data_IF_842495556045
#
_entry.id   IF_842495556045
#
_cell.length_a   1.000
_cell.length_b   1.000
_cell.length_c   1.000
_cell.angle_alpha   90.00
_cell.angle_beta   90.00
_cell.angle_gamma   90.00
#
_symmetry.space_group_name_H-M   'P 1'
#
loop_
_entity.id
_entity.type
_entity.pdbx_description
1 polymer ?
#
# COMPACT_ATOMS: atom_id res chain seq x y z
N UNK A 1 -8.10 -38.56 -16.38
CA UNK A 1 -8.70 -37.81 -15.66
C UNK A 1 -7.61 -37.37 -14.96
N UNK A 2 -6.88 -36.52 -15.02
CA UNK A 2 -5.96 -35.86 -14.23
C UNK A 2 -6.87 -34.89 -13.44
N UNK A 3 -7.20 -34.55 -12.25
CA UNK A 3 -7.31 -33.81 -10.82
C UNK A 3 -6.15 -32.81 -11.13
N UNK A 4 -6.25 -31.55 -11.50
CA UNK A 4 -5.80 -30.54 -11.20
C UNK A 4 -6.00 -29.82 -9.36
N UNK A 5 -5.05 -30.40 -9.00
CA UNK A 5 -5.07 -29.93 -7.46
C UNK A 5 -4.93 -28.73 -7.38
N UNK A 6 -5.79 -27.17 -7.71
CA UNK A 6 -5.58 -26.18 -7.42
C UNK A 6 -5.25 -26.17 -5.97
N UNK A 7 -3.87 -25.60 -5.44
CA UNK A 7 -3.34 -25.11 -4.51
C UNK A 7 -4.14 -24.00 -3.86
N UNK A 8 -5.46 -24.07 -3.19
CA UNK A 8 -5.95 -22.66 -2.31
C UNK A 8 -4.64 -21.90 -1.52
N UNK A 9 -4.07 -21.34 -1.73
CA UNK A 9 -3.03 -20.39 -0.81
C UNK A 9 -4.34 -19.62 0.16
N UNK A 10 -4.04 -20.29 1.09
CA UNK A 10 -4.69 -20.32 2.51
C UNK A 10 -4.78 -18.78 2.67
N UNK A 11 -5.69 -17.89 3.25
CA UNK A 11 -5.51 -16.37 3.64
C UNK A 11 -4.73 -15.90 5.13
N UNK A 12 -3.65 -15.07 4.64
CA UNK A 12 -2.65 -14.70 5.73
C UNK A 12 -3.38 -14.10 6.89
N UNK A 13 -4.45 -12.73 6.67
CA UNK A 13 -4.83 -12.02 7.28
C UNK A 13 -6.72 -11.92 7.10
N UNK A 14 -7.53 -12.88 7.18
CA UNK A 14 -8.80 -12.31 6.79
C UNK A 14 -9.45 -11.49 7.15
N UNK A 15 -10.69 -10.64 6.63
CA UNK A 15 -11.17 -9.79 6.92
C UNK A 15 -12.83 -10.44 7.80
N UNK A 16 -12.84 -9.58 8.95
CA UNK A 16 -11.86 -8.44 9.51
C UNK A 16 -10.81 -8.99 10.29
N UNK A 17 -10.04 -8.03 9.95
CA UNK A 17 -8.42 -8.10 10.51
C UNK A 17 -8.63 -6.83 12.11
N UNK A 18 -9.14 -6.04 11.96
CA UNK A 18 -8.90 -5.57 13.75
C UNK A 18 -8.58 -5.05 14.32
N UNK A 19 -6.83 -4.79 12.96
CA UNK A 19 -5.81 -4.33 13.89
C UNK A 19 -6.34 -2.99 14.66
N UNK A 20 -5.46 -3.24 15.87
CA UNK A 20 -5.40 -1.83 16.58
C UNK A 20 -3.53 -1.41 16.46
N UNK A 21 -4.01 0.17 15.60
CA UNK A 21 -2.78 0.81 15.59
C UNK A 21 -1.96 0.98 16.92
N UNK A 22 -0.68 0.98 16.89
CA UNK A 22 0.53 1.32 17.44
C UNK A 22 0.53 2.90 17.92
N UNK A 23 -0.27 3.76 16.72
CA UNK A 23 0.27 4.98 16.83
C UNK A 23 -1.16 5.92 16.85
N UNK A 24 -2.02 6.41 17.48
CA UNK A 24 -2.89 7.29 17.45
C UNK A 24 -4.08 7.17 18.27
N UNK A 25 -5.15 7.13 17.89
CA UNK A 25 -6.45 7.08 18.44
C UNK A 25 -7.15 6.10 17.34
N UNK A 26 -7.88 5.35 17.54
CA UNK A 26 -9.16 4.63 16.80
C UNK A 26 -10.63 5.48 17.19
N UNK A 27 -11.77 5.16 16.59
CA UNK A 27 -13.06 4.95 17.32
C UNK A 27 -13.57 4.27 18.09
N UNK A 28 -14.18 4.52 19.11
CA UNK A 28 -14.17 3.80 20.37
C UNK A 28 -15.44 2.67 20.17
N UNK A 29 -16.34 3.46 19.04
CA UNK A 29 -17.57 3.02 18.36
C UNK A 29 -17.47 2.65 17.22
N UNK A 30 -16.03 1.91 16.74
CA UNK A 30 -16.17 1.15 15.56
C UNK A 30 -17.09 0.35 15.44
N UNK A 31 -17.06 -0.15 14.23
CA UNK A 31 -17.90 -1.71 14.16
C UNK A 31 -17.45 -2.30 12.79
N UNK A 32 -17.15 -3.30 12.62
CA UNK A 32 -16.59 -4.02 11.31
C UNK A 32 -17.53 -4.27 10.34
N UNK A 33 -19.11 -4.18 10.89
CA UNK A 33 -20.51 -4.60 9.83
C UNK A 33 -20.30 -3.37 9.09
N UNK A 34 -20.13 -2.31 9.68
CA UNK A 34 -20.14 -1.31 9.04
C UNK A 34 -19.14 -1.03 7.60
N UNK A 35 -18.01 -1.24 8.14
CA UNK A 35 -17.06 -1.49 6.73
C UNK A 35 -17.37 -2.54 5.78
N UNK A 36 -17.63 -3.64 6.21
CA UNK A 36 -17.95 -5.23 5.33
C UNK A 36 -19.42 -4.43 4.83
N UNK A 37 -20.26 -3.81 5.37
CA UNK A 37 -21.48 -3.52 4.62
C UNK A 37 -21.35 -2.52 3.45
N UNK A 38 -20.33 -1.41 3.54
CA UNK A 38 -19.98 -0.74 2.64
C UNK A 38 -19.16 -1.15 1.62
N UNK A 39 -18.16 -1.84 2.09
CA UNK A 39 -18.02 -2.77 1.07
C UNK A 39 -18.71 -3.52 0.18
N UNK A 40 -19.53 -4.07 0.76
CA UNK A 40 -21.08 -4.92 -0.10
C UNK A 40 -21.16 -3.89 -0.93
N UNK A 41 -22.00 -2.76 -0.73
CA UNK A 41 -22.65 -1.76 -1.62
C UNK A 41 -21.61 -0.98 -2.69
N UNK A 42 -20.52 -1.12 -2.32
CA UNK A 42 -18.98 -0.86 -3.34
C UNK A 42 -19.50 -1.67 -4.66
N UNK A 43 -18.87 -3.21 -4.21
CA UNK A 43 -18.72 -3.75 -4.95
C UNK A 43 -20.49 -4.28 -5.88
N UNK A 44 -21.40 -3.97 -5.05
CA UNK A 44 -22.53 -4.04 -6.11
C UNK A 44 -22.38 -3.07 -7.21
N UNK A 45 -22.20 -2.36 -6.62
CA UNK A 45 -22.78 -1.06 -7.38
C UNK A 45 -21.99 -0.48 -8.60
N UNK A 46 -20.23 -0.42 -8.44
CA UNK A 46 -19.29 -0.09 -9.32
C UNK A 46 -18.68 -1.31 -9.50
N UNK A 47 -18.34 -2.67 -8.92
CA UNK A 47 -17.81 -3.95 -9.75
C UNK A 47 -18.57 -4.36 -10.72
N UNK A 48 -17.54 -4.31 -12.58
CA UNK A 48 -18.07 -5.24 -13.48
C UNK A 48 -17.38 -6.19 -14.16
N UNK A 49 -17.88 -7.02 -13.96
CA UNK A 49 -17.20 -8.32 -14.94
C UNK A 49 -16.91 -8.33 -16.40
N UNK A 50 -16.18 -8.34 -16.84
CA UNK A 50 -15.06 -8.33 -18.16
C UNK A 50 -15.22 -9.63 -18.98
N UNK A 51 -14.94 -9.73 -19.89
CA UNK A 51 -14.16 -11.11 -20.50
C UNK A 51 -13.29 -11.53 -20.01
N UNK A 52 -12.99 -12.77 -20.22
CA UNK A 52 -11.62 -13.51 -19.75
C UNK A 52 -11.04 -13.30 -18.31
N UNK A 53 -12.08 -12.81 -17.22
CA UNK A 53 -11.80 -13.46 -16.07
C UNK A 53 -11.24 -12.00 -15.56
N UNK A 54 -11.53 -10.89 -16.66
CA UNK A 54 -11.59 -9.44 -16.02
C UNK A 54 -12.28 -8.35 -15.27
N UNK A 55 -12.11 -7.67 -14.26
CA UNK A 55 -12.94 -6.96 -13.60
C UNK A 55 -12.76 -5.38 -13.91
N UNK A 56 -13.83 -4.41 -14.15
CA UNK A 56 -13.54 -3.06 -13.96
C UNK A 56 -13.89 -2.11 -12.86
N UNK A 57 -13.72 -1.06 -12.73
CA UNK A 57 -14.81 -0.23 -11.57
C UNK A 57 -15.04 0.50 -12.32
N UNK A 58 -16.79 0.60 -12.45
CA UNK A 58 -17.29 1.67 -12.73
C UNK A 58 -17.17 3.27 -12.35
N UNK A 59 -16.46 4.15 -13.06
CA UNK A 59 -16.76 5.59 -12.77
C UNK A 59 -18.12 6.10 -13.01
N UNK A 60 -18.15 7.71 -12.44
CA UNK A 60 -19.55 8.42 -12.53
C UNK A 60 -20.05 8.29 -13.76
N UNK A 61 -19.57 8.17 -15.07
CA UNK A 61 -19.75 7.53 -16.22
C UNK A 61 -19.69 6.28 -16.11
N UNK A 62 -20.86 5.07 -15.94
CA UNK A 62 -20.87 4.20 -15.65
C UNK A 62 -20.06 3.55 -16.92
N UNK A 63 -19.57 4.39 -18.20
CA UNK A 63 -19.71 2.74 -19.06
C UNK A 63 -18.30 3.43 -19.65
N UNK A 64 -17.63 4.23 -18.72
CA UNK A 64 -15.73 4.87 -18.45
C UNK A 64 -15.23 4.02 -17.04
N UNK A 65 -13.71 4.02 -16.97
CA UNK A 65 -13.03 3.32 -16.23
C UNK A 65 -12.42 4.20 -16.03
N UNK A 66 -11.72 5.11 -14.85
CA UNK A 66 -10.15 5.61 -14.53
C UNK A 66 -9.44 4.45 -13.44
N UNK A 67 -7.74 4.94 -13.54
CA UNK A 67 -6.88 4.29 -13.04
C UNK A 67 -7.58 4.43 -11.82
N UNK A 68 -7.52 5.32 -11.41
CA UNK A 68 -7.82 5.42 -9.93
C UNK A 68 -8.84 4.29 -9.27
N UNK A 69 -9.69 4.55 -9.90
CA UNK A 69 -10.75 3.43 -9.83
C UNK A 69 -10.43 2.09 -9.53
N UNK A 70 -9.72 1.24 -10.49
CA UNK A 70 -9.02 0.88 -10.35
C UNK A 70 -8.14 0.25 -9.20
N UNK A 71 -6.99 1.29 -9.17
CA UNK A 71 -6.56 1.29 -7.78
C UNK A 71 -6.96 1.12 -6.61
N UNK A 72 -8.14 2.00 -5.84
CA UNK A 72 -8.99 1.69 -5.08
C UNK A 72 -9.29 0.41 -5.06
N UNK A 73 -9.99 0.49 -6.28
CA UNK A 73 -11.03 -1.48 -5.46
C UNK A 73 -9.59 -2.46 -5.73
N UNK A 74 -8.29 -2.58 -6.59
CA UNK A 74 -7.77 -3.15 -5.78
C UNK A 74 -7.70 -3.63 -4.22
N UNK A 75 -7.27 -1.92 -3.76
CA UNK A 75 -6.61 -1.70 -2.43
C UNK A 75 -8.04 -2.49 -1.47
N UNK A 76 -9.22 -2.13 -2.21
CA UNK A 76 -10.20 -2.96 -1.18
C UNK A 76 -10.65 -3.92 -1.49
N UNK A 77 -10.19 -5.00 -2.63
CA UNK A 77 -10.61 -6.04 -2.51
C UNK A 77 -9.30 -7.18 -2.08
N UNK A 78 -8.02 -6.73 -1.89
CA UNK A 78 -6.65 -7.12 -1.41
C UNK A 78 -7.41 -6.93 0.79
N UNK A 79 -7.51 -6.09 0.71
CA UNK A 79 -7.97 -5.85 2.30
C UNK A 79 -9.27 -6.68 2.86
N UNK A 80 -10.19 -6.39 1.83
CA UNK A 80 -11.47 -7.50 1.80
C UNK A 80 -11.40 -8.75 1.81
N UNK A 81 -10.11 -9.57 1.36
CA UNK A 81 -9.37 -10.73 1.37
C UNK A 81 -10.23 -11.30 -0.05
N UNK A 82 -10.75 -10.64 -1.34
CA UNK A 82 -11.21 -11.00 -2.16
C UNK A 82 -10.57 -10.98 -3.38
N UNK A 83 -10.10 -12.23 -3.36
CA UNK A 83 -8.86 -12.58 -4.32
C UNK A 83 -9.25 -12.62 -5.74
N UNK A 84 -10.12 -13.36 -5.80
CA UNK A 84 -10.96 -13.55 -7.69
C UNK A 84 -11.24 -12.07 -8.21
N UNK A 85 -11.82 -10.95 -7.75
CA UNK A 85 -12.14 -9.33 -7.92
C UNK A 85 -11.09 -8.36 -8.27
N UNK A 86 -9.94 -9.46 -7.44
CA UNK A 86 -8.74 -8.53 -6.89
C UNK A 86 -7.88 -9.08 -8.73
N UNK A 87 -7.58 -10.11 -8.62
CA UNK A 87 -6.59 -10.78 -9.94
C UNK A 87 -7.61 -10.37 -11.27
N UNK A 88 -8.82 -10.13 -11.15
CA UNK A 88 -9.63 -9.41 -11.99
C UNK A 88 -8.74 -7.83 -12.28
N UNK A 89 -9.09 -6.96 -11.59
CA UNK A 89 -9.07 -6.04 -11.67
C UNK A 89 -7.50 -5.81 -12.26
N UNK A 90 -6.61 -6.78 -11.66
CA UNK A 90 -5.08 -6.21 -12.24
C UNK A 90 -4.53 -6.80 -13.29
N UNK A 91 -5.69 -7.50 -14.12
CA UNK A 91 -5.73 -8.18 -15.52
C UNK A 91 -6.10 -6.82 -16.00
N UNK A 92 -7.29 -6.14 -15.27
CA UNK A 92 -7.63 -5.31 -16.22
C UNK A 92 -6.27 -3.96 -16.53
N UNK A 93 -6.28 -4.02 -15.37
CA UNK A 93 -5.02 -2.60 -15.40
C UNK A 93 -3.74 -2.85 -15.99
N UNK A 94 -3.25 -4.59 -16.05
CA UNK A 94 -2.23 -4.77 -16.93
C UNK A 94 -2.74 -4.49 -18.51
N UNK A 95 -3.55 -4.89 -18.94
CA UNK A 95 -4.28 -4.58 -20.25
C UNK A 95 -4.40 -3.55 -20.83
N UNK A 96 -4.23 -2.31 -20.12
CA UNK A 96 -4.52 -0.76 -20.13
C UNK A 96 -3.15 -0.06 -19.92
N UNK A 97 -2.07 -0.94 -19.63
CA UNK A 97 -0.92 -0.47 -19.52
C UNK A 97 -0.48 0.63 -20.53
N UNK A 98 0.29 2.01 -20.76
CA UNK A 98 1.29 2.52 -21.92
C UNK A 98 2.79 1.23 -22.00
N UNK A 99 3.49 2.31 -22.51
CA UNK A 99 4.86 1.87 -22.94
C UNK A 99 5.68 1.73 -21.48
N UNK A 100 5.28 2.85 -20.65
CA UNK A 100 6.55 3.13 -19.44
C UNK A 100 5.71 1.97 -18.41
N UNK A 101 4.85 1.06 -18.60
CA UNK A 101 4.11 0.22 -17.78
C UNK A 101 3.38 0.64 -16.40
N UNK A 102 3.07 1.80 -16.96
CA UNK A 102 1.48 2.28 -16.10
C UNK A 102 0.23 2.31 -16.82
N UNK A 103 -1.39 2.47 -16.00
CA UNK A 103 -2.39 2.31 -16.72
C UNK A 103 -2.56 3.35 -17.52
N UNK A 104 -3.34 3.91 -18.53
CA UNK A 104 -3.86 4.74 -19.38
C UNK A 104 -4.96 5.62 -18.52
N UNK A 105 -4.77 6.82 -18.10
CA UNK A 105 -5.57 6.88 -16.72
C UNK A 105 -7.46 6.85 -17.23
N UNK A 106 -7.94 6.98 -18.17
CA UNK A 106 -9.33 6.62 -18.88
C UNK A 106 -9.56 5.66 -19.49
N UNK A 107 -10.28 4.53 -19.45
CA UNK A 107 -10.62 3.83 -20.37
C UNK A 107 -12.54 3.22 -21.33
N UNK A 108 -12.41 3.07 -22.09
CA UNK A 108 -14.03 2.85 -22.37
C UNK A 108 -14.51 1.72 -21.86
N UNK A 109 -14.64 1.41 -20.75
CA UNK A 109 -15.49 0.16 -19.88
C UNK A 109 -14.54 -1.32 -20.27
N UNK A 110 -15.43 -2.23 -20.13
CA UNK A 110 -14.74 -3.60 -21.23
C UNK A 110 -14.32 -3.36 -21.95
N UNK A 111 -14.79 -2.63 -22.85
CA UNK A 111 -14.21 -2.64 -24.44
C UNK A 111 -12.75 -2.10 -24.43
N UNK A 112 -11.90 -1.92 -23.50
CA UNK A 112 -10.28 -1.64 -23.06
C UNK A 112 -9.79 -0.64 -23.95
N UNK A 113 -10.82 0.26 -24.74
CA UNK A 113 -10.37 1.24 -25.59
C UNK A 113 -9.80 2.57 -24.72
N UNK A 114 -8.85 2.87 -25.15
CA UNK A 114 -8.49 3.97 -24.45
C UNK A 114 -8.91 5.31 -24.39
N UNK A 115 -9.47 6.40 -23.65
CA UNK A 115 -9.82 7.70 -24.03
C UNK A 115 -8.71 8.64 -23.35
N UNK A 116 -8.52 8.53 -22.77
CA UNK A 116 -7.29 9.26 -21.45
C UNK A 116 -6.01 8.09 -21.43
N UNK A 117 -4.84 9.10 -22.23
CA UNK A 117 -3.58 8.68 -22.38
C UNK A 117 -2.88 8.88 -21.16
N UNK A 118 -2.03 8.05 -20.71
CA UNK A 118 -0.71 7.62 -19.54
C UNK A 118 -1.53 7.60 -18.44
N UNK A 119 -0.24 7.88 -17.53
CA UNK A 119 -0.67 7.23 -15.93
C UNK A 119 -0.84 8.36 -15.25
N UNK A 120 -1.73 8.10 -13.96
CA UNK A 120 -1.87 9.00 -12.92
C UNK A 120 -1.50 8.59 -11.77
N UNK A 121 -0.52 9.26 -11.10
CA UNK A 121 0.61 8.31 -10.41
C UNK A 121 -0.15 8.07 -8.78
N UNK A 122 -1.50 8.50 -9.17
CA UNK A 122 -2.22 8.09 -7.21
C UNK A 122 -2.55 6.55 -7.41
N UNK A 123 -3.24 6.06 -9.04
CA UNK A 123 -3.72 5.04 -9.35
C UNK A 123 -2.15 3.95 -9.45
N UNK A 124 -1.17 4.40 -9.86
CA UNK A 124 -0.29 3.65 -9.69
C UNK A 124 0.28 3.24 -8.20
N UNK A 125 0.26 4.21 -7.48
CA UNK A 125 0.99 4.03 -6.14
C UNK A 125 -0.14 3.27 -5.48
N UNK A 126 -1.29 3.17 -5.40
CA UNK A 126 -2.23 2.60 -4.87
C UNK A 126 -2.61 1.32 -5.69
N UNK A 127 -2.30 0.92 -6.92
CA UNK A 127 -2.12 -0.39 -7.02
C UNK A 127 -0.68 -1.58 -7.08
N UNK A 128 0.31 -0.77 -6.48
CA UNK A 128 1.53 -1.01 -5.99
C UNK A 128 1.34 -1.45 -5.00
N UNK A 129 0.74 -0.54 -4.06
CA UNK A 129 0.66 -0.85 -2.36
C UNK A 129 -0.73 -2.54 -2.35
N UNK A 130 -1.74 -2.58 -2.96
CA UNK A 130 -2.59 -3.26 -3.21
C UNK A 130 -2.08 -4.77 -3.57
N UNK A 131 -0.58 -4.72 -4.63
CA UNK A 131 -0.02 -5.80 -5.05
C UNK A 131 0.86 -6.46 -3.61
N UNK A 132 1.53 -5.70 -2.31
CA UNK A 132 1.92 -5.83 -1.92
C UNK A 132 1.26 -6.38 -0.63
N UNK A 133 0.04 -6.00 -0.52
CA UNK A 133 -1.08 -6.84 0.29
C UNK A 133 -1.37 -7.83 -0.35
N UNK A 134 -1.13 -7.80 -1.52
CA UNK A 134 -2.25 -9.88 -1.76
C UNK A 134 -0.69 -10.18 -1.73
N UNK A 135 0.43 -9.81 -2.10
CA UNK A 135 1.35 -10.86 -1.34
C UNK A 135 1.57 -11.21 -0.23
N UNK A 136 1.08 -10.55 0.63
CA UNK A 136 1.20 -10.74 1.82
C UNK A 136 -0.50 -11.46 2.17
N UNK A 137 -1.24 -11.18 1.24
CA UNK A 137 -2.64 -11.93 1.74
C UNK A 137 -2.50 -13.31 1.41
N UNK A 138 -2.00 -13.60 0.23
CA UNK A 138 -2.18 -15.11 -0.50
C UNK A 138 -0.69 -15.53 -1.36
N UNK A 139 -0.09 -15.11 -0.91
CA UNK A 139 1.43 -15.18 -1.27
C UNK A 139 1.82 -15.68 -2.93
N UNK A 140 3.17 -15.57 -3.32
CA UNK A 140 3.40 -14.97 -4.86
C UNK A 140 3.30 -16.30 -5.98
N UNK A 141 2.85 -17.40 -5.06
CA UNK A 141 3.22 -18.52 -5.88
C UNK A 141 2.10 -19.10 -7.32
N UNK A 142 1.07 -18.52 -7.24
CA UNK A 142 0.41 -19.00 -7.72
C UNK A 142 0.34 -18.22 -9.12
N UNK A 143 -1.09 -18.27 -10.01
CA UNK A 143 -1.20 -17.69 -11.17
C UNK A 143 -0.41 -16.37 -11.59
N UNK A 144 -0.72 -15.19 -10.57
CA UNK A 144 -0.33 -14.24 -10.54
C UNK A 144 0.96 -13.99 -9.32
N UNK A 145 2.03 -13.57 -9.57
CA UNK A 145 3.04 -13.58 -8.88
C UNK A 145 2.92 -11.44 -8.18
N UNK A 146 2.30 -11.68 -7.24
CA UNK A 146 1.82 -10.25 -6.99
C UNK A 146 3.23 -8.87 -6.50
N UNK A 147 4.24 -10.19 -5.78
CA UNK A 147 5.50 -9.58 -5.27
C UNK A 147 6.58 -9.42 -6.62
N UNK A 148 6.13 -9.68 -7.45
CA UNK A 148 7.33 -9.46 -9.01
C UNK A 148 6.30 -8.05 -9.43
N UNK A 149 5.17 -8.51 -9.62
CA UNK A 149 4.75 -7.34 -10.53
C UNK A 149 4.45 -6.09 -9.40
N UNK A 150 4.41 -6.15 -8.04
CA UNK A 150 4.68 -5.14 -7.82
C UNK A 150 5.88 -4.56 -7.75
N UNK A 151 7.27 -5.57 -7.91
CA UNK A 151 8.55 -4.29 -7.97
C UNK A 151 8.76 -4.21 -9.43
N UNK A 152 8.19 -4.39 -9.82
CA UNK A 152 8.09 -4.15 -11.86
C UNK A 152 7.30 -2.89 -11.22
N UNK A 153 5.75 -2.49 -10.52
CA UNK A 153 5.45 -1.68 -10.73
C UNK A 153 6.33 -0.16 -10.50
N UNK A 154 6.48 -0.95 -8.86
CA UNK A 154 7.40 0.37 -7.89
C UNK A 154 8.54 0.89 -8.75
N UNK A 155 8.86 -0.17 -9.77
CA UNK A 155 10.29 0.51 -10.24
C UNK A 155 9.75 1.18 -11.45
N UNK A 156 8.48 1.03 -12.40
CA UNK A 156 7.82 1.88 -12.88
C UNK A 156 8.16 3.23 -12.78
N UNK A 157 7.11 3.26 -11.43
CA UNK A 157 6.96 4.60 -10.46
C UNK A 157 7.88 5.56 -10.46
N UNK A 158 9.09 4.72 -9.70
CA UNK A 158 10.25 5.47 -9.45
C UNK A 158 11.28 5.67 -11.12
N UNK A 159 10.93 5.39 -12.25
CA UNK A 159 11.92 5.76 -13.41
C UNK A 159 10.65 7.11 -13.73
N UNK A 160 9.51 6.89 -13.69
CA UNK A 160 8.63 7.86 -14.77
C UNK A 160 7.82 8.62 -13.96
N UNK A 161 7.64 8.23 -12.67
CA UNK A 161 6.40 9.44 -11.91
C UNK A 161 7.07 9.89 -10.73
N UNK A 162 8.56 9.89 -10.47
CA UNK A 162 9.46 10.61 -9.24
C UNK A 162 10.65 11.33 -10.46
N UNK A 163 10.54 12.56 -10.09
CA UNK A 163 10.90 13.87 -10.91
C UNK A 163 12.71 13.22 -10.12
N UNK A 164 13.60 13.20 -11.75
CA UNK A 164 14.95 12.69 -11.27
C UNK A 164 15.12 13.94 -10.10
N UNK A 165 16.32 13.12 -9.61
CA UNK A 165 17.32 14.48 -8.53
C UNK A 165 16.37 15.42 -7.77
N UNK A 166 15.40 15.84 -7.74
CA UNK A 166 14.50 16.29 -6.79
C UNK A 166 13.54 15.40 -6.55
N UNK A 167 12.87 14.29 -6.38
CA UNK A 167 12.00 13.38 -5.66
C UNK A 167 10.96 13.66 -5.58
N UNK A 168 10.48 14.96 -6.37
CA UNK A 168 9.18 15.14 -6.62
C UNK A 168 8.07 14.20 -7.38
N UNK A 169 6.87 13.64 -6.68
CA UNK A 169 6.02 13.08 -7.02
C UNK A 169 5.87 13.92 -8.38
N UNK A 170 5.55 13.36 -9.73
CA UNK A 170 5.15 13.73 -10.40
C UNK A 170 3.47 13.81 -10.65
N UNK A 171 2.63 13.95 -11.02
CA UNK A 171 1.02 13.58 -11.31
C UNK A 171 0.98 12.50 -12.11
N UNK A 172 1.63 12.57 -13.11
CA UNK A 172 1.98 11.28 -13.90
C UNK A 172 2.78 10.89 -14.52
N UNK A 173 3.19 9.73 -15.32
CA UNK A 173 4.44 9.29 -16.51
C UNK A 173 5.22 10.64 -17.30
N UNK A 174 4.12 11.13 -18.09
CA UNK A 174 4.31 12.09 -18.98
C UNK A 174 4.44 13.70 -18.71
N UNK A 175 4.21 14.11 -17.37
CA UNK A 175 4.15 15.15 -17.28
C UNK A 175 4.22 16.06 -15.41
N UNK A 176 4.20 17.20 -15.27
CA UNK A 176 4.62 18.02 -14.35
C UNK A 176 5.85 17.45 -13.56
N UNK A 177 5.86 17.09 -11.77
CA UNK A 177 7.41 17.36 -10.80
C UNK A 177 7.26 18.25 -10.41
N UNK A 178 8.34 19.58 -10.33
CA UNK A 178 8.81 20.59 -9.58
C UNK A 178 7.55 21.80 -9.72
N UNK A 179 7.23 21.75 -11.35
CA UNK A 179 6.18 22.89 -11.47
C UNK A 179 4.63 22.64 -11.57
N UNK A 180 4.85 21.24 -11.24
CA UNK A 180 3.28 21.01 -11.32
C UNK A 180 2.86 19.14 -10.30
N UNK A 181 2.70 19.61 -9.34
CA UNK A 181 2.59 17.96 -8.26
C UNK A 181 0.68 18.31 -7.47
N UNK A 182 0.42 16.87 -6.98
CA UNK A 182 -0.63 17.75 -6.82
C UNK A 182 -0.44 16.87 -5.01
N UNK A 183 -1.54 17.17 -4.02
CA UNK A 183 -0.83 17.00 -2.73
C UNK A 183 -1.42 16.14 -2.72
N UNK A 184 -2.96 15.69 -2.87
CA UNK A 184 -3.64 14.10 -2.59
C UNK A 184 -2.94 13.06 -2.42
N UNK A 185 -1.95 13.17 -3.98
CA UNK A 185 -1.40 12.04 -4.14
C UNK A 185 -0.07 11.45 -3.40
N UNK A 186 0.60 12.31 -2.64
CA UNK A 186 1.67 12.32 -1.95
C UNK A 186 0.82 10.81 -0.27
N UNK A 187 1.57 10.03 -0.82
CA UNK A 187 1.27 8.72 0.29
C UNK A 187 2.83 8.49 0.68
N UNK A 188 2.96 9.00 2.15
CA UNK A 188 4.43 8.55 2.40
C UNK A 188 4.78 7.59 3.26
N UNK A 189 3.40 6.97 3.59
CA UNK A 189 3.30 5.04 4.21
C UNK A 189 3.65 4.65 3.18
N UNK A 190 3.36 5.04 2.34
CA UNK A 190 3.18 3.70 0.80
C UNK A 190 4.77 3.97 0.56
N UNK A 191 5.54 5.44 0.46
CA UNK A 191 7.08 5.06 0.08
C UNK A 191 7.94 4.33 1.20
N UNK A 192 7.71 4.51 2.28
CA UNK A 192 8.29 3.62 3.29
C UNK A 192 7.81 1.90 3.28
N UNK A 193 7.16 1.71 2.58
CA UNK A 193 6.52 0.26 2.39
C UNK A 193 7.42 -0.06 1.26
N UNK A 194 7.22 0.58 0.31
CA UNK A 194 8.37 0.58 -1.29
C UNK A 194 9.44 0.28 -0.88
N UNK A 195 10.10 1.10 -0.10
CA UNK A 195 11.41 1.35 0.53
C UNK A 195 11.89 0.14 0.93
N UNK A 196 11.03 -0.44 2.01
CA UNK A 196 11.33 -1.69 2.88
C UNK A 196 11.36 -3.12 1.42
N UNK A 197 9.49 -2.85 0.92
CA UNK A 197 10.03 -3.95 -0.46
C UNK A 197 10.69 -4.40 -1.18
N UNK A 198 11.78 -3.37 -2.10
CA UNK A 198 12.26 -3.42 -2.51
C UNK A 198 13.50 -3.19 -2.43
N UNK A 199 13.73 -2.60 -0.84
CA UNK A 199 14.89 -2.81 -0.47
C UNK A 199 15.68 -1.43 -0.81
N UNK A 200 14.94 -0.31 -0.96
CA UNK A 200 15.24 1.02 -1.36
C UNK A 200 14.94 2.00 -0.44
N UNK A 201 15.15 1.94 0.52
CA UNK A 201 14.79 2.79 1.88
C UNK A 201 15.39 4.33 1.84
N UNK A 202 16.80 4.18 0.87
CA UNK A 202 17.60 5.73 0.77
C UNK A 202 16.44 6.65 -0.30
N UNK A 203 15.97 5.71 -1.28
CA UNK A 203 15.12 6.63 -2.64
C UNK A 203 13.88 6.67 -1.67
N UNK A 204 13.24 6.20 -1.29
CA UNK A 204 12.05 6.50 -1.19
C UNK A 204 11.68 6.87 -0.14
N UNK A 205 12.72 7.29 1.20
CA UNK A 205 12.91 8.25 1.89
C UNK A 205 12.76 9.69 1.41
N UNK A 206 13.95 9.65 0.20
CA UNK A 206 13.81 11.04 -0.24
C UNK A 206 12.65 11.75 -0.53
N UNK A 207 11.85 10.48 -1.09
CA UNK A 207 10.50 11.16 -1.75
C UNK A 207 9.63 11.26 -0.54
N UNK A 208 9.60 10.81 0.50
CA UNK A 208 8.93 11.17 2.22
C UNK A 208 9.08 12.17 1.94
N UNK A 209 10.60 12.95 2.55
CA UNK A 209 11.15 14.09 2.88
C UNK A 209 10.29 15.09 1.64
N UNK A 210 10.44 14.94 0.65
CA UNK A 210 9.90 15.94 -0.29
C UNK A 210 8.60 16.18 -0.52
N UNK A 211 7.68 15.04 -0.01
CA UNK A 211 5.71 15.27 -0.09
C UNK A 211 5.90 16.28 0.93
N UNK A 212 6.40 15.72 2.79
CA UNK A 212 5.85 16.74 3.17
C UNK A 212 6.53 18.22 3.76
N UNK A 213 7.80 18.53 2.35
CA UNK A 213 8.14 19.56 2.17
C UNK A 213 7.91 20.06 1.42
N UNK A 214 6.97 19.72 0.07
CA UNK A 214 6.11 20.33 -0.68
C UNK A 214 4.52 20.80 0.46
N UNK A 215 4.06 19.53 1.27
CA UNK A 215 3.07 20.39 1.78
C UNK A 215 3.33 21.34 2.57
N UNK A 216 4.36 21.50 3.84
CA UNK A 216 4.58 22.95 4.30
C UNK A 216 5.16 23.64 3.75
N UNK A 217 5.25 23.76 2.49
CA UNK A 217 5.34 24.50 1.83
C UNK A 217 4.42 25.18 0.73
N UNK A 218 3.58 24.37 0.69
CA UNK A 218 1.40 24.80 0.33
C UNK A 218 1.00 25.52 1.18
N UNK A 219 1.38 25.16 2.50
CA UNK A 219 0.62 25.26 3.59
C UNK A 219 1.17 27.15 3.58
N UNK A 220 2.36 27.36 4.10
CA UNK A 220 2.90 28.13 4.41
C UNK A 220 3.15 29.20 3.21
N UNK A 221 3.37 29.49 1.95
CA UNK A 221 3.40 30.35 0.69
C UNK A 221 1.89 30.71 0.64
N UNK A 222 0.80 30.06 0.99
CA UNK A 222 -0.42 29.95 0.49
C UNK A 222 -1.40 30.65 1.75
N UNK A 223 -0.73 31.09 2.88
CA UNK A 223 -1.58 31.44 4.40
C UNK A 223 -2.29 30.37 4.49
N UNK A 224 -2.72 28.75 4.19
CA UNK A 224 -3.28 27.85 4.31
C UNK A 224 -3.77 27.90 5.86
N UNK A 225 -5.25 27.80 6.14
CA UNK A 225 -5.04 27.19 7.66
C UNK A 225 -5.50 25.39 8.00
N UNK A 226 -6.04 25.09 8.61
CA UNK A 226 -6.23 23.71 8.97
C UNK A 226 -5.98 22.57 8.16
N UNK A 227 -4.73 22.87 7.76
CA UNK A 227 -3.76 21.60 6.73
C UNK A 227 -4.76 21.64 5.43
N UNK A 228 -5.40 22.86 5.01
CA UNK A 228 -6.49 22.90 3.81
C UNK A 228 -5.26 23.10 2.56
N UNK A 229 -4.43 22.29 1.94
CA UNK A 229 -3.86 22.38 0.64
C UNK A 229 -4.54 22.40 -0.42
N UNK A 230 -4.06 22.96 -1.56
CA UNK A 230 -4.51 23.20 -2.80
C UNK A 230 -4.64 22.23 -3.28
N UNK A 231 -5.66 21.67 -3.93
CA UNK A 231 -5.60 20.52 -5.25
C UNK A 231 -4.71 20.21 -5.87
N UNK A 232 -3.59 21.32 -6.62
CA UNK A 232 -2.57 21.57 -7.11
C UNK A 232 -1.25 22.74 -7.10
N UNK A 233 -0.30 22.47 -7.19
CA UNK A 233 0.73 23.31 -6.94
C UNK A 233 2.05 22.85 -7.37
N UNK A 234 3.00 24.07 -7.38
CA UNK A 234 4.59 23.44 -7.45
C UNK A 234 4.96 22.82 -6.37
N UNK A 235 5.95 22.34 -6.54
CA UNK A 235 7.32 21.67 -5.34
C UNK A 235 7.47 22.63 -4.77
N UNK A 236 7.70 24.29 -4.66
CA UNK A 236 7.50 25.54 -4.13
C UNK A 236 6.46 25.59 -3.00
N UNK A 237 5.53 24.99 -3.28
CA UNK A 237 4.09 24.98 -2.72
C UNK A 237 3.11 26.05 -3.29
N UNK A 238 3.50 27.21 -4.06
CA UNK A 238 3.40 27.96 -4.58
C UNK A 238 2.16 27.65 -5.60
N UNK A 239 1.24 28.17 -6.06
CA UNK A 239 0.13 28.02 -7.09
C UNK A 239 0.68 27.96 -8.72
N UNK A 240 0.14 26.79 -9.27
CA UNK A 240 1.02 26.50 -10.11
C UNK A 240 0.01 27.28 -11.57
N UNK A 241 0.96 27.87 -12.57
CA UNK A 241 0.35 28.19 -13.93
C UNK A 241 -0.15 27.18 -14.52
N UNK A 242 0.90 25.54 -14.21
CA UNK A 242 0.39 24.65 -15.11
C UNK A 242 -1.23 23.98 -14.34
N UNK A 243 -1.87 24.85 -14.02
CA UNK A 243 -3.15 24.42 -13.09
C UNK A 243 -4.16 24.80 -13.19
N UNK A 244 -4.09 26.02 -14.22
CA UNK A 244 -5.21 26.47 -14.81
C UNK A 244 -6.28 25.57 -15.53
N UNK A 245 -6.26 24.58 -15.88
CA UNK A 245 -7.04 23.88 -16.78
C UNK A 245 -7.99 23.31 -15.22
N UNK A 246 -7.29 22.99 -13.97
CA UNK A 246 -8.35 21.99 -13.17
C UNK A 246 -9.04 23.32 -12.25
N UNK A 247 -9.85 23.03 -11.51
CA UNK A 247 -11.26 23.29 -10.86
C UNK A 247 -10.51 24.82 -9.66
N UNK A 248 -11.28 25.61 -9.78
CA UNK A 248 -10.29 26.53 -9.44
C UNK A 248 -9.16 26.88 -9.59
N UNK A 249 -8.63 26.69 -10.75
CA UNK A 249 -7.26 26.89 -10.88
C UNK A 249 -5.93 25.72 -10.46
N UNK A 250 -6.76 24.60 -9.38
CA UNK A 250 -6.07 24.24 -8.63
C UNK A 250 -6.07 24.57 -7.50
N UNK A 251 -6.13 25.71 -7.24
CA UNK A 251 -5.90 26.70 -6.41
C UNK A 251 -6.62 26.69 -4.61
N UNK A 252 -7.98 25.64 -4.54
CA UNK A 252 -8.59 25.81 -3.67
C UNK A 252 -8.46 24.05 -2.99
N UNK A 253 -8.95 23.96 -1.73
CA UNK A 253 -9.27 22.72 -0.53
C UNK A 253 -10.44 21.88 -1.65
N UNK A 254 -10.22 20.99 -2.60
CA UNK A 254 -11.32 20.68 -2.92
C UNK A 254 -11.58 19.17 -3.06
N UNK A 255 -11.83 18.26 -4.37
CA UNK A 255 -12.39 17.07 -4.67
C UNK A 255 -10.67 15.96 -4.51
N UNK A 256 -9.91 16.65 -5.28
CA UNK A 256 -8.26 15.93 -5.09
C UNK A 256 -7.66 16.26 -3.61
N UNK A 257 -7.66 17.52 -3.41
CA UNK A 257 -6.85 17.78 -2.43
C UNK A 257 -7.98 16.62 -0.67
N UNK A 258 -9.43 16.62 -0.82
CA UNK A 258 -9.68 16.03 0.10
C UNK A 258 -9.31 14.39 0.45
N UNK A 259 -8.39 14.04 -0.18
CA UNK A 259 -7.71 12.44 0.20
C UNK A 259 -6.67 12.96 0.84
N UNK A 260 -5.75 13.87 0.73
CA UNK A 260 -4.78 14.12 1.87
C UNK A 260 -4.85 13.96 3.37
N UNK A 261 -5.62 14.27 3.79
CA UNK A 261 -5.43 13.72 5.28
C UNK A 261 -5.44 12.58 5.39
N UNK A 262 -6.32 11.33 4.75
CA UNK A 262 -6.39 10.11 4.65
C UNK A 262 -5.24 9.60 4.47
N UNK A 263 -4.28 9.81 3.55
CA UNK A 263 -3.16 9.45 3.15
C UNK A 263 -1.90 9.88 4.03
N UNK A 264 -2.06 10.97 4.59
CA UNK A 264 -1.10 11.44 5.67
C UNK A 264 -1.16 11.06 6.46
N UNK A 265 -2.66 10.69 7.39
CA UNK A 265 -2.68 10.08 8.52
C UNK A 265 -2.35 8.52 8.88
N UNK A 266 -1.92 7.84 7.69
CA UNK A 266 -2.10 6.77 7.34
C UNK A 266 -0.19 6.42 7.81
N UNK A 267 0.57 7.40 7.88
CA UNK A 267 1.70 7.56 7.36
C UNK A 267 2.32 7.34 9.36
N UNK A 268 1.07 8.22 9.85
CA UNK A 268 1.30 8.25 11.22
C UNK A 268 1.08 6.76 12.06
N UNK A 269 -0.17 6.63 11.85
CA UNK A 269 -1.09 5.19 11.98
C UNK A 269 0.24 3.99 12.11
N UNK A 270 1.08 4.09 10.64
CA UNK A 270 1.26 3.05 10.37
C UNK A 270 3.18 3.01 10.92
N UNK A 271 3.60 4.42 10.85
CA UNK A 271 5.31 4.00 11.52
C UNK A 271 5.49 5.34 12.15
N UNK A 272 4.57 6.04 13.12
CA UNK A 272 4.96 7.19 14.15
C UNK A 272 4.95 8.18 13.48
N UNK A 273 5.32 8.43 12.13
CA UNK A 273 6.07 9.44 11.68
C UNK A 273 5.41 10.68 12.36
N UNK A 274 6.26 11.68 12.67
CA UNK A 274 5.70 13.04 13.60
C UNK A 274 5.30 14.55 12.32
N UNK A 275 5.96 14.12 11.08
CA UNK A 275 5.39 14.99 10.43
C UNK A 275 3.80 14.99 9.75
N UNK A 276 3.75 13.51 9.62
CA UNK A 276 2.36 12.90 9.66
C UNK A 276 1.50 13.32 10.65
N UNK A 277 1.32 13.18 11.77
CA UNK A 277 0.70 13.54 13.20
C UNK A 277 0.93 15.17 12.98
N UNK A 278 1.66 16.30 12.56
CA UNK A 278 1.56 17.43 13.02
C UNK A 278 0.62 17.95 11.69
N UNK A 279 0.80 17.36 10.44
CA UNK A 279 -0.49 17.46 9.58
C UNK A 279 -1.87 17.37 9.85
N UNK A 280 -1.85 15.85 10.23
CA UNK A 280 -3.62 15.37 10.27
C UNK A 280 -3.59 15.96 11.68
N UNK A 281 -3.26 16.47 12.50
CA UNK A 281 -3.85 17.15 13.52
C UNK A 281 -4.32 18.33 13.45
N UNK A 282 -3.43 19.50 12.11
CA UNK A 282 -4.14 20.51 12.16
C UNK A 282 -5.82 20.54 11.26
N UNK A 283 -5.48 19.52 10.82
CA UNK A 283 -6.60 18.69 9.89
C UNK A 283 -8.22 18.75 10.53
N UNK A 284 -7.44 18.12 12.23
CA UNK A 284 -8.57 17.18 12.95
C UNK A 284 -8.89 18.81 13.74
N UNK A 285 -8.05 19.39 14.06
CA UNK A 285 -8.26 20.89 14.81
C UNK A 285 -9.20 21.59 14.08
N UNK A 286 -8.79 21.76 12.57
CA UNK A 286 -9.58 22.61 11.63
C UNK A 286 -11.55 22.40 12.13
N UNK A 287 -11.25 21.04 11.58
CA UNK A 287 -13.03 20.42 11.79
C UNK A 287 -13.57 20.96 13.37
N UNK A 288 -12.78 20.28 14.78
CA UNK A 288 -13.41 20.44 15.61
C UNK A 288 -13.39 21.95 16.30
N UNK A 289 -12.34 22.66 16.38
CA UNK A 289 -12.54 23.95 16.83
C UNK A 289 -12.92 24.85 15.51
N UNK A 290 -12.42 25.30 14.13
CA UNK A 290 -12.70 26.08 13.42
C UNK A 290 -14.21 25.74 13.13
N UNK A 291 -14.87 24.69 12.71
CA UNK A 291 -16.06 24.33 12.47
C UNK A 291 -16.98 23.93 12.93
N UNK A 292 -16.43 23.71 14.33
CA UNK A 292 -17.23 23.35 15.70
C UNK A 292 -17.84 22.10 15.36
N UNK A 293 -17.62 21.26 14.61
CA UNK A 293 -17.93 19.59 14.23
C UNK A 293 -17.75 18.97 13.32
N UNK A 294 -17.53 17.93 13.03
CA UNK A 294 -17.80 16.93 11.72
C UNK A 294 -19.39 17.34 10.76
N UNK A 295 -20.35 17.72 11.43
CA UNK A 295 -21.58 18.05 10.92
C UNK A 295 -21.88 19.52 9.75
N UNK A 296 -20.82 20.49 10.19
CA UNK A 296 -20.37 21.47 9.54
C UNK A 296 -19.27 21.46 8.33
N UNK A 297 -18.54 20.05 7.95
CA UNK A 297 -17.60 19.62 6.89
C UNK A 297 -18.50 20.35 5.52
N UNK A 298 -18.14 20.78 4.94
CA UNK A 298 -18.79 20.88 3.22
C UNK A 298 -17.73 20.27 2.12
N UNK A 299 -18.04 20.29 1.30
CA UNK A 299 -17.06 19.77 0.22
C UNK A 299 -16.79 20.80 -0.87
N UNK A 300 -15.59 21.56 0.12
CA UNK A 300 -14.78 22.75 -0.60
C UNK A 300 -14.55 23.79 0.03
N UNK A 301 -12.99 24.24 -0.03
CA UNK A 301 -12.51 25.34 0.94
C UNK A 301 -11.87 26.19 0.54
N UNK A 302 -11.36 27.58 0.60
CA UNK A 302 -10.50 28.03 -0.08
C UNK A 302 -9.48 27.71 1.16
N UNK A 303 -7.99 28.29 1.02
CA UNK A 303 -6.85 27.55 1.95
C UNK A 303 -7.17 28.37 3.08
N UNK A 304 -7.83 30.13 3.30
CA UNK A 304 -7.75 30.62 4.44
C UNK A 304 -8.49 29.96 5.20
N UNK A 305 -9.26 28.82 4.94
CA UNK A 305 -10.74 28.31 5.70
C UNK A 305 -11.74 28.77 5.12
N UNK A 306 -12.32 29.59 4.39
CA UNK A 306 -13.53 30.03 3.59
C UNK A 306 -14.08 28.67 3.23
N UNK A 307 -15.25 28.60 3.59
CA UNK A 307 -16.30 27.36 2.51
C UNK A 307 -16.74 27.82 1.15
N UNK A 308 -16.07 27.48 0.24
CA UNK A 308 -16.82 27.28 -1.45
C UNK A 308 -17.53 26.44 -1.35
N UNK A 309 -17.58 24.75 -0.65
CA UNK A 309 -18.72 23.85 -1.02
C UNK A 309 -20.11 24.13 -0.90
N UNK A 310 -21.10 23.65 -0.85
CA UNK A 310 -22.07 23.37 -0.41
C UNK A 310 -23.04 21.82 0.15
N UNK A 311 -22.01 20.49 -0.67
CA UNK A 311 -22.73 19.83 0.02
C UNK A 311 -21.97 18.95 1.11
N UNK A 312 -22.45 18.19 2.10
CA UNK A 312 -21.55 17.44 3.08
C UNK A 312 -21.92 15.91 2.77
N UNK A 313 -20.66 15.42 2.59
CA UNK A 313 -20.43 14.19 1.65
C UNK A 313 -19.27 13.30 2.61
N UNK A 314 -19.08 11.86 1.84
CA UNK A 314 -18.64 11.06 2.89
C UNK A 314 -16.71 11.28 2.32
N UNK A 315 -16.65 11.78 1.03
CA UNK A 315 -15.37 12.29 0.72
C UNK A 315 -14.60 13.01 1.32
N UNK A 316 -14.92 14.16 2.13
CA UNK A 316 -14.74 15.10 2.33
C UNK A 316 -14.71 14.70 4.47
N UNK A 317 -16.57 14.17 4.78
CA UNK A 317 -16.30 13.97 5.93
C UNK A 317 -15.00 12.76 6.49
N UNK A 318 -15.29 11.97 5.65
CA UNK A 318 -14.11 10.38 6.11
C UNK A 318 -12.82 10.74 6.27
N UNK A 319 -11.93 11.66 5.42
CA UNK A 319 -10.78 11.96 5.17
C UNK A 319 -10.25 12.80 5.95
N UNK A 320 -10.89 13.98 6.94
CA UNK A 320 -11.05 14.29 8.03
C UNK A 320 -11.40 14.06 9.39
N UNK A 321 -12.11 12.58 9.44
CA UNK A 321 -12.04 11.78 10.37
C UNK A 321 -11.01 10.57 10.86
N UNK A 322 -10.65 10.23 9.15
CA UNK A 322 -9.32 9.62 9.12
C UNK A 322 -8.17 10.68 10.09
N UNK A 323 -8.18 12.35 9.79
CA UNK A 323 -7.16 12.64 10.63
C UNK A 323 -7.28 12.69 11.70
N UNK A 324 -8.82 12.92 12.11
CA UNK A 324 -8.72 12.80 13.91
C UNK A 324 -8.41 11.64 14.68
N UNK A 325 -7.65 10.25 13.99
CA UNK A 325 -6.89 9.36 14.54
C UNK A 325 -5.66 9.24 14.56
N UNK A 326 -5.20 10.65 13.91
CA UNK A 326 -3.88 11.32 14.89
C UNK A 326 -3.69 12.41 15.39
N UNK A 327 -5.16 12.88 15.90
CA UNK A 327 -5.77 14.05 16.67
C UNK A 327 -5.20 13.70 18.34
N UNK A 328 -6.39 13.93 19.22
CA UNK A 328 -5.90 13.87 20.34
C UNK A 328 -7.54 13.90 21.06
N UNK A 329 -8.54 13.87 20.49
CA UNK A 329 -9.39 14.19 21.09
C UNK A 329 -11.01 13.09 20.30
N UNK A 330 -11.05 12.08 21.85
CA UNK A 330 -11.63 10.93 21.07
C UNK A 330 -13.44 11.12 20.84
N UNK A 331 -13.65 11.76 21.45
CA UNK A 331 -15.04 12.55 21.27
C UNK A 331 -15.50 13.02 19.80
N UNK A 332 -14.58 13.91 19.45
CA UNK A 332 -14.53 14.63 18.00
C UNK A 332 -14.07 12.99 17.18
N UNK A 333 -13.32 12.36 17.56
CA UNK A 333 -12.81 10.92 16.80
C UNK A 333 -14.51 10.00 16.16
N UNK A 334 -15.04 9.59 17.19
CA UNK A 334 -16.11 8.78 17.47
C UNK A 334 -17.20 9.66 17.01
N UNK A 335 -17.30 10.57 16.61
CA UNK A 335 -18.81 11.69 16.30
C UNK A 335 -18.15 11.68 14.51
N UNK A 336 -17.01 12.16 14.43
CA UNK A 336 -16.65 12.07 13.10
C UNK A 336 -17.06 10.20 12.37
N UNK A 337 -16.04 9.36 13.00
CA UNK A 337 -16.91 8.36 12.69
C UNK A 337 -18.62 8.09 12.36
N UNK A 338 -18.82 8.05 13.46
CA UNK A 338 -20.45 8.09 13.59
C UNK A 338 -21.27 8.92 12.21
N UNK A 339 -20.74 10.39 11.68
CA UNK A 339 -21.11 11.41 10.64
C UNK A 339 -20.88 10.49 9.45
N UNK A 340 -19.49 9.68 9.48
CA UNK A 340 -18.93 9.15 7.91
C UNK A 340 -19.77 8.39 7.85
N UNK A 341 -20.54 7.28 8.81
CA UNK A 341 -21.29 5.92 8.68
C UNK A 341 -22.57 5.87 8.19
N UNK A 342 -23.30 7.34 8.91
CA UNK A 342 -24.71 7.58 8.49
C UNK A 342 -24.65 8.11 7.16
N UNK A 343 -23.50 8.86 6.49
CA UNK A 343 -24.11 9.17 5.25
C UNK A 343 -24.22 8.24 4.32
N UNK A 344 -25.72 8.39 3.44
CA UNK A 344 -25.43 7.33 2.78
C UNK A 344 -25.75 7.95 0.83
N UNK A 345 -24.96 7.54 0.10
CA UNK A 345 -24.69 7.90 -0.89
C UNK A 345 -24.13 6.88 -2.06
N UNK A 346 -24.86 5.64 -2.31
CA UNK A 346 -24.17 4.63 -2.63
C UNK A 346 -24.26 4.24 -4.20
N UNK A 347 -24.63 5.35 -4.39
CA UNK A 347 -24.93 5.74 -6.76
C UNK A 347 -23.36 6.39 -7.03
N UNK A 348 -22.86 7.41 -6.33
CA UNK A 348 -21.88 8.28 -6.14
C UNK A 348 -20.40 7.32 -6.26
N UNK A 349 -19.84 7.16 -7.06
CA UNK A 349 -18.41 6.24 -6.96
C UNK A 349 -17.67 6.97 -6.36
N UNK A 350 -17.21 8.18 -6.35
CA UNK A 350 -16.24 8.56 -5.44
C UNK A 350 -16.44 8.74 -3.83
N UNK A 351 -17.78 9.30 -3.87
CA UNK A 351 -18.08 9.56 -2.32
C UNK A 351 -17.83 7.77 -1.63
N UNK A 352 -18.71 7.17 -2.30
CA UNK A 352 -18.94 5.62 -1.56
C UNK A 352 -17.44 4.70 -2.07
N UNK A 353 -16.69 5.41 -2.66
CA UNK A 353 -15.32 4.65 -2.64
C UNK A 353 -14.06 4.70 -1.52
N UNK A 354 -14.38 6.20 -1.29
CA UNK A 354 -13.71 6.50 -0.09
C UNK A 354 -14.40 6.47 0.67
N UNK A 355 -15.48 6.48 0.94
CA UNK A 355 -16.09 6.18 2.25
C UNK A 355 -15.88 4.67 2.78
N UNK A 356 -15.38 3.88 1.91
CA UNK A 356 -15.01 2.23 1.98
C UNK A 356 -14.21 1.98 2.06
N UNK A 357 -12.95 2.90 1.93
CA UNK A 357 -11.55 3.25 2.35
C UNK A 357 -11.32 3.91 3.52
N UNK A 358 -12.09 4.95 3.81
CA UNK A 358 -11.75 5.61 5.04
C UNK A 358 -12.38 4.63 6.33
N UNK A 359 -13.81 3.74 6.21
CA UNK A 359 -13.96 3.03 7.07
C UNK A 359 -13.02 1.63 7.25
N UNK A 360 -12.65 1.19 6.23
CA UNK A 360 -11.34 0.18 6.45
C UNK A 360 -9.99 0.82 7.33
N UNK A 361 -9.96 2.08 7.50
CA UNK A 361 -8.72 2.57 8.06
C UNK A 361 -9.20 2.75 9.52
N UNK A 362 -10.21 3.53 10.01
CA UNK A 362 -11.08 3.48 10.81
C UNK A 362 -11.53 2.71 11.84
N UNK A 363 -11.80 1.49 11.01
CA UNK A 363 -11.89 0.13 11.74
C UNK A 363 -10.88 -1.26 11.96
N UNK A 364 -9.39 -0.80 11.70
CA UNK A 364 -8.12 -1.47 11.89
C UNK A 364 -8.26 -2.36 10.43
N UNK A 365 -8.92 -2.09 9.23
CA UNK A 365 -9.16 -3.18 8.50
C UNK A 365 -8.23 -2.43 6.74
N UNK A 366 -7.20 -1.11 7.37
CA UNK A 366 -6.38 -0.81 6.54
C UNK A 366 -5.06 -0.76 6.99
N UNK A 367 -3.99 -2.17 7.21
CA UNK A 367 -3.01 -2.18 7.87
C UNK A 367 -2.01 -2.29 6.54
N UNK A 368 -0.72 -2.19 7.32
CA UNK A 368 0.62 -2.39 7.17
C UNK A 368 0.99 -3.97 7.40
N UNK A 369 0.89 -4.18 5.85
CA UNK A 369 1.12 -6.03 5.82
C UNK A 369 2.76 -6.19 6.41
N UNK A 370 3.09 -7.79 6.62
CA UNK A 370 4.21 -7.42 7.99
C UNK A 370 5.07 -7.53 6.67
N UNK A 371 5.08 -8.28 5.09
CA UNK A 371 5.83 -8.01 4.27
C UNK A 371 6.20 -6.67 4.05
N UNK A 372 5.71 -5.69 4.16
CA UNK A 372 6.25 -4.68 4.29
C UNK A 372 7.14 -3.75 5.05
N UNK A 373 7.88 -4.88 5.82
CA UNK A 373 8.67 -4.41 6.73
C UNK A 373 9.41 -4.77 6.53
N UNK A 374 11.05 -5.02 6.18
CA UNK A 374 11.92 -6.02 5.73
C UNK A 374 11.56 -7.27 6.26
N UNK A 375 11.23 -8.03 5.33
CA UNK A 375 11.12 -9.48 5.28
C UNK A 375 12.15 -9.79 4.98
N UNK A 376 12.65 -10.86 6.12
CA UNK A 376 14.20 -11.51 5.92
C UNK A 376 13.77 -12.59 5.32
N UNK A 377 12.27 -12.72 4.41
CA UNK A 377 11.83 -13.84 3.29
C UNK A 377 11.82 -13.75 1.94
N UNK A 378 13.00 -13.03 1.28
CA UNK A 378 13.29 -12.74 -0.49
C UNK A 378 13.87 -13.85 -0.19
N UNK A 379 12.83 -15.49 -0.55
CA UNK A 379 13.85 -16.64 -0.68
C UNK A 379 14.11 -16.25 -2.68
N UNK A 380 15.09 -15.32 -2.85
CA UNK A 380 15.66 -15.40 -3.96
C UNK A 380 16.16 -16.60 -3.59
N UNK A 381 16.27 -17.94 -4.34
CA UNK A 381 16.62 -19.32 -4.86
C UNK A 381 17.87 -18.81 -5.42
N UNK A 382 19.04 -18.08 -4.96
CA UNK A 382 20.57 -17.74 -5.37
C UNK A 382 20.78 -19.56 -5.76
N UNK A 383 21.17 -19.57 -7.29
CA UNK A 383 21.58 -20.63 -7.75
C UNK A 383 23.00 -21.28 -6.60
N UNK A 384 23.05 -20.53 -5.72
CA UNK A 384 23.84 -21.48 -4.71
C UNK A 384 24.04 -21.89 -3.66
N UNK A 385 22.70 -22.52 -3.00
CA UNK A 385 22.40 -23.19 -2.00
C UNK A 385 22.69 -24.18 -1.65
N UNK A 386 22.87 -24.08 -0.42
CA UNK A 386 23.89 -25.77 0.06
C UNK A 386 22.78 -26.68 0.57
N UNK A 387 22.65 -27.66 0.02
CA UNK A 387 21.95 -28.71 -0.19
C UNK A 387 22.31 -29.80 0.64
N UNK A 388 21.35 -29.95 1.77
CA UNK A 388 21.44 -31.18 2.69
C UNK A 388 20.03 -32.52 2.34
N UNK A 389 20.89 -33.52 2.31
CA UNK A 389 19.83 -34.52 1.65
C UNK A 389 20.09 -35.75 2.16
N UNK A 390 20.20 -37.15 2.73
CA UNK A 390 18.45 -36.73 2.73
C UNK A 390 17.92 -35.72 4.09
N UNK A 391 16.94 -35.18 4.63
CA UNK A 391 16.79 -34.63 5.60
C UNK A 391 15.28 -34.47 5.55
N UNK A 392 14.59 -35.24 6.28
CA UNK A 392 15.31 -36.14 7.76
C UNK A 392 16.41 -37.31 7.00
N UNK A 393 17.29 -37.66 8.12
CA UNK A 393 18.47 -38.88 7.84
C UNK A 393 17.97 -39.71 9.03
N UNK A 394 18.72 -40.92 8.74
CA UNK A 394 19.65 -41.74 9.80
C UNK A 394 20.79 -41.70 10.48
N UNK A 395 20.92 -40.51 10.17
CA UNK A 395 22.66 -40.45 10.89
C UNK A 395 23.79 -39.44 9.73
N UNK A 396 23.36 -39.81 8.00
CA UNK A 396 24.43 -39.67 7.25
C UNK A 396 23.77 -38.71 6.26
N UNK A 397 23.99 -37.59 6.05
CA UNK A 397 23.70 -36.29 5.42
C UNK A 397 24.90 -36.18 4.75
N UNK A 398 24.28 -35.86 2.84
CA UNK A 398 24.96 -35.10 1.83
C UNK A 398 25.28 -34.01 2.17
N UNK A 399 25.99 -33.23 2.20
CA UNK A 399 26.39 -31.08 1.83
C UNK A 399 26.55 -31.22 0.56
N UNK A 400 26.14 -30.65 -0.17
CA UNK A 400 27.01 -29.94 -1.40
C UNK A 400 27.20 -28.47 -1.20
N UNK A 401 28.24 -28.38 -0.98
CA UNK A 401 28.93 -27.19 -1.44
C UNK A 401 29.56 -26.46 -2.22
N UNK A 402 30.15 -25.33 -2.71
CA UNK A 402 30.57 -24.64 -3.88
C UNK A 402 32.03 -24.02 -3.47
N UNK A 403 32.28 -24.06 -2.37
CA UNK A 403 33.81 -23.90 -2.01
C UNK A 403 34.44 -24.23 -0.89
N UNK A 404 35.36 -25.08 -0.73
CA UNK A 404 35.65 -25.77 0.93
C UNK A 404 36.31 -24.92 1.37
N UNK A 405 35.32 -25.57 3.16
CA UNK A 405 34.96 -24.57 4.35
C UNK A 405 34.90 -25.38 5.23
N UNK A 406 34.51 -25.23 6.47
CA UNK A 406 34.35 -25.51 7.59
C UNK A 406 33.19 -26.05 7.67
N UNK A 407 32.02 -26.91 8.13
CA UNK A 407 30.67 -26.96 8.94
C UNK A 407 30.97 -27.55 10.28
N UNK A 408 30.16 -26.46 10.74
CA UNK A 408 30.06 -26.75 12.12
C UNK A 408 28.24 -27.28 12.63
N UNK A 409 27.84 -28.23 13.35
CA UNK A 409 26.79 -28.51 13.89
C UNK A 409 26.34 -28.28 15.17
N UNK A 410 25.65 -27.69 15.35
CA UNK A 410 24.69 -27.69 17.01
C UNK A 410 23.71 -28.30 17.32
N UNK A 411 23.55 -28.55 18.28
CA UNK A 411 22.19 -29.11 19.25
C UNK A 411 21.68 -27.89 19.08
N UNK A 412 19.98 -27.29 19.64
CA UNK A 412 19.10 -26.69 19.94
C UNK A 412 19.61 -26.02 21.39
N UNK A 413 20.74 -26.40 22.00
CA UNK A 413 21.04 -25.46 23.05
C UNK A 413 22.06 -24.78 22.83
N UNK A 414 22.85 -24.73 21.57
CA UNK A 414 23.67 -24.34 20.99
C UNK A 414 25.38 -24.79 21.41
N UNK A 415 25.19 -26.15 21.79
CA UNK A 415 26.51 -27.05 22.18
C UNK A 415 27.25 -27.16 20.48
N UNK A 416 28.11 -27.50 20.27
CA UNK A 416 28.93 -28.17 19.16
C UNK A 416 28.63 -29.39 19.42
N UNK A 417 28.56 -30.13 17.78
CA UNK A 417 27.92 -31.57 18.43
C UNK A 417 29.43 -32.41 17.10
N UNK A 418 29.85 -31.48 15.82
CA UNK A 418 30.34 -31.63 15.08
C UNK A 418 30.84 -30.55 14.68
N UNK A 419 32.21 -30.49 14.04
CA UNK A 419 33.27 -29.76 13.50
C UNK A 419 33.40 -30.62 12.31
N UNK A 420 33.51 -30.44 10.76
CA UNK A 420 34.01 -31.32 9.79
C UNK A 420 34.54 -30.37 8.60
N UNK A 421 35.81 -30.25 7.99
CA UNK A 421 36.01 -29.73 6.88
C UNK A 421 35.21 -30.06 5.87
N UNK A 422 34.95 -29.39 4.71
CA UNK A 422 34.00 -30.41 3.80
C UNK A 422 35.02 -29.29 2.33
N UNK A 423 34.66 -30.17 0.92
CA UNK A 423 35.22 -29.63 -0.93
C UNK A 423 34.23 -29.01 -1.22
N UNK A 424 34.42 -28.53 -2.22
CA UNK A 424 33.65 -28.48 -3.15
C UNK A 424 32.62 -29.78 -3.71
N UNK A 425 31.53 -29.73 -3.98
CA UNK A 425 30.94 -30.72 -4.66
C UNK A 425 30.38 -31.57 -3.34
N UNK A 426 29.65 -33.07 -3.07
CA UNK A 426 29.28 -33.51 -2.48
C UNK A 426 30.17 -34.18 -1.38
N UNK A 427 29.45 -33.81 0.36
CA UNK A 427 30.72 -34.24 1.37
C UNK A 427 29.63 -35.38 2.15
N UNK A 428 30.16 -36.06 3.11
CA UNK A 428 29.41 -36.27 3.73
C UNK A 428 29.46 -36.06 4.92
N UNK A 429 28.33 -35.89 5.98
CA UNK A 429 28.12 -35.32 7.12
C UNK A 429 27.64 -37.04 7.83
N UNK A 430 28.30 -37.00 8.56
CA UNK A 430 27.88 -38.70 9.94
C UNK A 430 27.53 -38.01 11.35
N UNK A 431 26.57 -37.92 11.31
CA UNK A 431 25.61 -37.48 12.72
C UNK A 431 24.94 -39.07 13.09
N UNK A 432 25.47 -39.94 12.77
CA UNK A 432 24.61 -41.52 13.39
C UNK A 432 24.70 -41.96 14.85
N UNK A 433 26.52 -40.72 15.47
CA UNK A 433 26.60 -41.28 16.81
C UNK A 433 25.32 -40.29 17.89
N UNK A 434 24.81 -39.27 17.29
CA UNK A 434 24.41 -38.47 17.79
C UNK A 434 22.49 -38.68 18.04
N UNK A 435 22.07 -38.12 19.09
CA UNK A 435 20.39 -38.57 19.68
C UNK A 435 19.68 -38.07 18.53
N UNK A 436 18.30 -38.57 18.52
CA UNK A 436 17.30 -38.21 17.33
C UNK A 436 16.86 -37.08 17.96
N UNK A 437 16.70 -36.03 17.05
CA UNK A 437 16.50 -34.29 17.36
C UNK A 437 16.70 -33.46 16.01
N UNK A 438 16.54 -32.14 16.58
CA UNK A 438 16.90 -31.05 15.70
C UNK A 438 18.25 -30.84 16.23
N UNK A 439 19.02 -30.19 14.90
CA UNK A 439 20.19 -30.25 15.09
C UNK A 439 20.09 -28.33 13.94
N UNK A 440 21.15 -27.45 14.21
CA UNK A 440 21.50 -26.74 13.46
C UNK A 440 23.09 -26.54 12.58
N UNK A 441 22.89 -26.92 10.95
CA UNK A 441 24.33 -27.03 10.40
C UNK A 441 24.79 -25.17 10.24
N UNK A 442 25.82 -24.94 10.89
CA UNK A 442 26.35 -23.64 10.22
C UNK A 442 27.30 -24.38 8.87
N UNK A 443 27.69 -23.33 8.36
CA UNK A 443 28.45 -23.34 6.95
C UNK A 443 28.78 -22.19 6.23
N UNK A 444 30.33 -21.81 6.10
CA UNK A 444 30.54 -20.34 5.65
C UNK A 444 31.29 -20.17 3.97
N UNK A 445 30.11 -19.66 3.40
CA UNK A 445 30.24 -19.72 1.90
C UNK A 445 30.78 -17.82 1.82
N UNK A 446 31.28 -18.00 0.85
CA UNK A 446 31.95 -16.43 0.12
C UNK A 446 32.07 -15.60 1.23
N UNK A 447 32.64 -15.77 2.39
CA UNK A 447 32.44 -14.84 3.72
C UNK A 447 31.17 -14.81 4.47
N UNK A 448 29.88 -15.29 4.18
CA UNK A 448 28.65 -15.39 4.76
C UNK A 448 28.33 -16.59 5.37
N UNK A 449 27.60 -16.61 6.29
CA UNK A 449 27.44 -17.77 7.29
C UNK A 449 25.58 -18.44 6.86
N UNK A 450 26.00 -19.68 6.40
CA UNK A 450 24.34 -20.43 6.11
C UNK A 450 24.04 -21.13 6.89
N UNK A 451 22.73 -20.73 7.61
CA UNK A 451 22.55 -22.12 8.40
C UNK A 451 21.40 -23.14 7.94
N UNK A 452 21.38 -24.12 8.27
CA UNK A 452 20.52 -25.36 7.74
C UNK A 452 20.02 -25.98 9.02
N UNK A 453 18.68 -26.24 8.91
CA UNK A 453 18.52 -27.49 9.66
C UNK A 453 18.63 -28.50 9.68
N UNK A 454 19.27 -29.45 10.33
CA UNK A 454 18.58 -30.83 9.87
C UNK A 454 18.21 -32.04 11.35
N UNK A 455 17.39 -32.90 10.43
CA UNK A 455 16.40 -33.74 11.53
C UNK A 455 17.43 -35.39 11.28
N UNK A 456 17.49 -35.29 12.53
CA UNK A 456 18.11 -37.28 12.76
C UNK A 456 16.93 -37.88 13.26
N UNK A 457 16.44 -39.10 12.90
CA UNK A 457 15.25 -39.50 13.31
C UNK A 457 15.69 -41.07 13.46
#
# INVERSE_FOLDING_TARGET
MLLSMYWVTAQTQPFPANLTFSNGLMPTNKNDADASSSYTTWKTNFIEACSNGRYRVRFDNPNETVSEGIGYGMLLTAYKADQATFDGLWKYYKDNRNSNGVMNWKIQGCSVSTLGQNGATDAELDAAMALIVADYQWGSLGTINYRSDAETLIAAIKAHEIEANTYVLKPGDMFGGSSLTNPSYFAPAYYKAFGAFTNDTAFWNAVVTNAYAVINANLTQNNAVGGLVSDWCAASGAYSAQSNGYHAQGHTYYYDAARTPWRIAVDYLWYGDTSGKVYAKKCSDFVRVTLGGTANIKDGYNQNGTVTGQYHNATFVGAFACAAMAGEDQAHLDASYTDLKNLNEPNAYFNQTLKTMYQFLLTGNFYLPANATLSNTTFTTNANEVVIYPNPSHGIFTVVATEATQVTVTNMQGKIVLETPIQVGNNLVDMSQQAQGVYCMKITQQGQAIFKKMVLH
#
